data_IF_231380683496
#
_entry.id   IF_231380683496
#
_cell.length_a   1.000
_cell.length_b   1.000
_cell.length_c   1.000
_cell.angle_alpha   90.00
_cell.angle_beta   90.00
_cell.angle_gamma   90.00
#
_symmetry.space_group_name_H-M   'P 1'
#
loop_
_entity.id
_entity.type
_entity.pdbx_description
1 polymer ?
#
# COMPACT_ATOMS: atom_id res chain seq x y z
N UNK A 1 0.03 -2.66 -20.71
CA UNK A 1 -0.16 -2.17 -18.90
C UNK A 1 -0.91 -3.21 -17.74
N UNK A 2 -2.14 -3.35 -18.07
CA UNK A 2 -2.91 -4.23 -16.88
C UNK A 2 -2.15 -5.71 -17.40
N UNK A 3 -2.08 -6.17 -18.45
CA UNK A 3 -1.42 -7.74 -18.35
C UNK A 3 -0.05 -7.69 -17.59
N UNK A 4 1.06 -6.65 -17.60
CA UNK A 4 1.92 -6.63 -16.78
C UNK A 4 1.72 -6.62 -15.08
N UNK A 5 0.40 -6.23 -14.77
CA UNK A 5 0.45 -5.99 -13.51
C UNK A 5 -0.09 -8.11 -12.79
N UNK A 6 -1.08 -8.26 -13.66
CA UNK A 6 -1.87 -9.13 -13.69
C UNK A 6 -0.41 -10.39 -13.53
N UNK A 7 0.28 -10.10 -14.39
CA UNK A 7 1.72 -11.60 -14.42
C UNK A 7 2.69 -10.76 -13.36
N UNK A 8 2.16 -9.64 -12.24
CA UNK A 8 2.78 -9.34 -11.35
C UNK A 8 4.26 -8.43 -11.39
N UNK A 9 3.66 -7.72 -12.24
CA UNK A 9 4.78 -6.27 -12.54
C UNK A 9 4.29 -5.04 -11.55
N UNK A 10 4.71 -4.44 -11.40
CA UNK A 10 4.84 -2.93 -10.96
C UNK A 10 4.38 -1.78 -11.93
N UNK A 11 3.80 -0.95 -11.75
CA UNK A 11 3.53 0.18 -12.61
C UNK A 11 3.65 1.67 -11.69
N UNK A 12 4.20 2.89 -11.78
CA UNK A 12 4.64 3.80 -11.45
C UNK A 12 3.62 4.70 -11.83
N UNK A 13 2.90 6.12 -11.08
CA UNK A 13 2.82 6.71 -12.25
C UNK A 13 3.30 8.19 -11.11
N UNK A 14 3.66 9.61 -11.84
CA UNK A 14 4.32 10.45 -10.99
C UNK A 14 2.97 11.62 -10.83
N UNK A 15 2.71 12.52 -10.18
CA UNK A 15 1.55 13.38 -10.29
C UNK A 15 0.56 12.95 -10.41
N UNK A 16 0.27 12.11 -9.89
CA UNK A 16 -1.16 11.20 -10.34
C UNK A 16 -2.60 12.05 -9.78
N UNK A 17 -2.39 13.31 -8.83
CA UNK A 17 -3.18 13.83 -8.85
C UNK A 17 -2.78 15.72 -9.00
N UNK A 18 -4.06 16.27 -9.27
CA UNK A 18 -3.61 17.59 -9.55
C UNK A 18 -2.93 18.11 -8.05
N UNK A 19 -2.07 19.07 -7.86
CA UNK A 19 -1.43 19.65 -6.75
C UNK A 19 -2.56 20.06 -5.27
N UNK A 20 -3.54 20.70 -6.15
CA UNK A 20 -4.38 21.24 -5.71
C UNK A 20 -5.20 20.14 -4.44
N UNK A 21 -5.65 18.55 -5.73
CA UNK A 21 -6.26 17.79 -4.97
C UNK A 21 -5.48 17.19 -4.24
N UNK A 22 -4.23 16.70 -4.10
CA UNK A 22 -2.84 16.17 -3.55
C UNK A 22 -3.04 16.97 -2.42
N UNK A 23 -3.07 18.18 -2.25
CA UNK A 23 -2.88 19.11 -0.77
C UNK A 23 -4.18 18.85 0.18
N UNK A 24 -5.32 18.95 -1.05
CA UNK A 24 -6.60 18.81 0.07
C UNK A 24 -6.59 17.25 0.66
N UNK A 25 -6.67 16.01 -0.55
CA UNK A 25 -6.37 14.88 0.42
C UNK A 25 -5.71 14.60 1.54
N UNK A 26 -3.94 15.26 1.82
CA UNK A 26 -3.41 15.29 2.34
C UNK A 26 -4.22 15.79 3.76
N UNK A 27 -4.50 16.96 3.53
CA UNK A 27 -5.13 17.86 4.80
C UNK A 27 -5.95 17.29 5.42
N UNK A 28 -7.15 16.74 4.48
CA UNK A 28 -8.17 15.88 5.05
C UNK A 28 -7.14 14.69 5.89
N UNK A 29 -6.05 13.42 5.50
CA UNK A 29 -5.09 12.63 6.13
C UNK A 29 -5.25 12.97 7.54
N UNK A 30 -4.27 14.44 7.54
CA UNK A 30 -3.87 14.93 8.42
C UNK A 30 -4.68 15.29 9.99
N UNK A 31 -5.85 15.73 9.55
CA UNK A 31 -6.87 16.06 9.97
C UNK A 31 -7.89 14.31 10.55
N UNK A 32 -7.10 13.21 10.18
CA UNK A 32 -7.96 12.04 10.52
C UNK A 32 -8.02 11.60 12.09
N UNK A 33 -8.92 11.16 12.27
CA UNK A 33 -8.53 10.02 13.95
C UNK A 33 -8.25 9.13 13.85
N UNK A 34 -7.49 8.43 14.37
CA UNK A 34 -6.08 7.77 14.14
C UNK A 34 -6.64 6.34 14.58
N UNK A 35 -6.63 5.34 14.41
CA UNK A 35 -7.37 4.22 15.34
C UNK A 35 -5.83 2.97 15.11
N UNK A 36 -5.26 2.67 15.80
CA UNK A 36 -4.08 1.65 16.58
C UNK A 36 -4.76 0.49 16.00
N UNK A 37 -4.27 -0.27 14.73
CA UNK A 37 -4.44 -1.63 14.31
C UNK A 37 -4.46 -2.64 15.34
N UNK A 38 -4.85 -2.94 15.88
CA UNK A 38 -5.20 -4.38 16.96
C UNK A 38 -5.64 -5.94 16.10
N UNK A 39 -4.02 -6.27 15.29
CA UNK A 39 -4.58 -7.66 14.57
C UNK A 39 -5.22 -8.92 15.89
N UNK A 40 -6.62 -9.60 15.58
CA UNK A 40 -6.74 -10.44 16.47
C UNK A 40 -5.62 -11.81 16.90
N UNK A 41 -5.73 -12.08 18.18
CA UNK A 41 -4.50 -12.87 18.07
C UNK A 41 -5.32 -14.51 17.31
N UNK A 42 -4.13 -15.09 16.61
CA UNK A 42 -4.32 -16.20 16.21
C UNK A 42 -4.42 -15.72 14.29
N UNK A 43 -4.57 -14.61 13.76
CA UNK A 43 -4.36 -13.92 12.57
C UNK A 43 -3.59 -15.18 11.56
N UNK A 44 -3.27 -15.27 10.55
CA UNK A 44 -2.37 -16.51 10.18
C UNK A 44 -1.07 -15.26 9.57
N UNK A 45 -1.11 -14.06 9.72
CA UNK A 45 0.15 -13.19 9.71
C UNK A 45 0.52 -13.20 11.01
N UNK A 46 0.28 -13.87 12.35
CA UNK A 46 1.07 -14.20 13.82
C UNK A 46 1.32 -12.88 14.54
N UNK A 47 2.15 -13.24 15.67
CA UNK A 47 2.46 -12.18 16.59
C UNK A 47 3.33 -10.94 15.98
N UNK A 48 3.55 -11.18 14.76
CA UNK A 48 4.44 -10.05 14.20
C UNK A 48 3.67 -8.71 13.50
N UNK A 49 2.61 -9.07 13.41
CA UNK A 49 1.55 -8.21 12.55
C UNK A 49 1.29 -7.24 14.22
N UNK A 50 0.86 -7.77 15.03
CA UNK A 50 0.22 -7.17 16.86
C UNK A 50 1.51 -6.44 17.34
N UNK A 51 3.02 -6.80 17.13
CA UNK A 51 4.16 -5.94 17.37
C UNK A 51 4.82 -4.69 16.46
N UNK A 52 3.97 -4.69 15.34
CA UNK A 52 4.03 -3.78 14.21
C UNK A 52 3.15 -2.22 14.61
N UNK A 53 3.68 -1.36 15.32
CA UNK A 53 3.13 -0.16 15.49
C UNK A 53 2.31 1.05 14.52
N UNK A 54 1.02 0.49 13.65
CA UNK A 54 0.23 1.15 12.65
C UNK A 54 -1.11 1.74 12.81
N UNK A 55 -1.20 2.78 12.34
CA UNK A 55 -2.92 3.43 12.57
C UNK A 55 -2.78 3.09 11.25
N UNK A 56 -4.60 3.22 11.12
CA UNK A 56 -5.01 2.91 10.11
C UNK A 56 -6.84 3.73 10.10
N UNK A 57 -7.30 4.07 9.02
CA UNK A 57 -8.37 4.70 9.14
C UNK A 57 -9.17 4.71 8.03
N UNK A 58 -10.09 4.06 7.33
CA UNK A 58 -11.14 3.58 5.97
C UNK A 58 -11.24 5.14 5.73
N UNK A 59 -10.68 5.82 4.22
CA UNK A 59 -11.02 6.54 3.69
C UNK A 59 -11.97 6.81 2.48
N UNK A 60 -13.00 6.98 2.47
CA UNK A 60 -13.90 6.63 1.19
C UNK A 60 -14.16 8.09 0.80
N UNK A 61 -14.27 9.14 1.13
CA UNK A 61 -14.19 10.76 0.83
C UNK A 61 -13.93 10.68 -0.66
N UNK A 62 -12.97 9.90 -1.23
CA UNK A 62 -12.63 10.45 -2.59
C UNK A 62 -12.31 8.98 -3.59
N UNK A 63 -13.32 8.04 -2.97
CA UNK A 63 -12.86 6.78 -3.67
C UNK A 63 -12.80 6.66 -4.91
N UNK A 64 -14.28 7.59 -5.48
CA UNK A 64 -14.85 7.74 -6.68
C UNK A 64 -14.13 8.56 -7.49
N UNK A 65 -13.09 9.50 -7.42
CA UNK A 65 -12.39 10.23 -7.96
C UNK A 65 -11.02 9.13 -8.05
N UNK A 66 -10.90 9.12 -7.37
CA UNK A 66 -9.45 7.78 -7.72
C UNK A 66 -9.45 6.53 -8.20
N UNK A 67 -10.82 5.70 -7.88
CA UNK A 67 -11.36 4.68 -8.96
C UNK A 67 -11.09 5.66 -10.30
N UNK A 68 -12.17 6.78 -10.42
CA UNK A 68 -11.91 7.20 -11.97
C UNK A 68 -10.97 7.41 -12.79
N UNK A 69 -9.71 8.02 -11.97
CA UNK A 69 -8.33 8.15 -12.75
C UNK A 69 -7.91 7.18 -12.57
N UNK A 70 -7.44 6.11 -11.70
CA UNK A 70 -6.88 4.50 -12.14
C UNK A 70 -7.66 4.29 -13.02
N UNK A 71 -8.52 3.95 -13.26
CA UNK A 71 -9.40 3.49 -14.51
C UNK A 71 -9.49 3.88 -16.02
N UNK A 72 -8.88 5.06 -15.30
CA UNK A 72 -8.20 6.06 -16.79
C UNK A 72 -6.98 5.80 -17.29
N UNK A 73 -6.15 5.25 -16.34
CA UNK A 73 -4.59 5.36 -16.57
C UNK A 73 -4.58 3.82 -17.16
N UNK A 74 -5.38 2.60 -16.41
CA UNK A 74 -5.02 0.92 -17.07
C UNK A 74 -6.09 1.12 -17.79
N UNK A 75 -7.28 1.81 -18.65
CA UNK A 75 -8.16 1.67 -19.47
C UNK A 75 -8.90 0.08 -18.89
N UNK A 76 -9.32 -0.01 -17.63
CA UNK A 76 -10.03 -1.08 -17.41
C UNK A 76 -11.20 -0.58 -16.25
N UNK A 77 -12.08 -1.55 -16.10
CA UNK A 77 -13.33 -1.25 -15.66
C UNK A 77 -12.71 -1.90 -13.69
N UNK A 78 -12.85 -1.01 -12.64
CA UNK A 78 -12.70 -1.29 -11.32
C UNK A 78 -13.67 -1.82 -10.61
N UNK A 79 -13.49 -3.29 -10.00
CA UNK A 79 -14.68 -3.65 -9.01
C UNK A 79 -13.82 -3.62 -7.48
N UNK A 80 -15.18 -3.68 -6.19
CA UNK A 80 -14.27 -3.76 -5.21
C UNK A 80 -13.49 -3.38 -4.76
N UNK A 81 -13.54 -1.81 -5.08
CA UNK A 81 -12.34 -0.07 -4.59
C UNK A 81 -12.75 -0.12 -3.12
N UNK A 82 -11.15 -0.03 -2.92
CA UNK A 82 -11.46 0.06 -1.10
C UNK A 82 -10.02 0.80 -1.35
N UNK A 83 -10.30 1.85 -0.13
CA UNK A 83 -9.15 2.72 0.31
C UNK A 83 -9.08 3.52 1.81
N UNK A 84 -7.78 2.95 2.12
CA UNK A 84 -7.26 2.48 3.72
C UNK A 84 -6.17 4.06 3.77
N UNK A 85 -6.24 4.84 4.13
CA UNK A 85 -5.18 5.42 5.04
C UNK A 85 -4.57 4.71 5.99
N UNK A 86 -3.27 4.70 6.13
CA UNK A 86 -2.36 4.38 6.75
C UNK A 86 -1.43 5.24 7.30
N UNK A 87 -1.05 5.17 8.75
CA UNK A 87 0.35 5.98 9.09
C UNK A 87 1.09 5.36 10.18
N UNK A 88 2.38 5.12 10.37
CA UNK A 88 3.69 4.64 10.88
C UNK A 88 4.34 5.52 11.46
N UNK A 89 4.14 5.10 13.03
CA UNK A 89 5.09 6.30 13.57
C UNK A 89 6.85 6.00 13.97
N UNK A 90 7.64 6.40 13.66
CA UNK A 90 8.86 5.42 13.25
C UNK A 90 9.82 5.22 14.95
N UNK A 91 9.05 6.35 15.62
CA UNK A 91 9.72 6.18 17.02
C UNK A 91 9.23 4.79 17.48
N UNK A 92 8.09 4.72 17.12
CA UNK A 92 7.25 3.49 18.02
C UNK A 92 7.95 2.41 17.24
N UNK A 93 8.13 2.03 16.61
CA UNK A 93 8.74 0.97 15.94
C UNK A 93 10.06 0.39 16.62
N UNK A 94 10.62 1.70 16.92
CA UNK A 94 12.17 1.73 17.29
C UNK A 94 12.17 1.38 19.02
N UNK A 95 11.35 1.81 19.12
CA UNK A 95 10.93 1.41 20.64
C UNK A 95 10.31 -0.05 20.49
N UNK A 96 9.42 -0.57 20.09
CA UNK A 96 9.28 -1.67 19.89
C UNK A 96 10.16 -2.93 20.18
N UNK A 97 9.90 -4.02 21.12
CA UNK A 97 10.16 -4.82 21.38
C UNK A 97 11.13 -6.31 19.97
N UNK A 98 10.84 -5.36 19.04
CA UNK A 98 10.77 -6.56 17.77
C UNK A 98 11.90 -5.44 16.96
N UNK A 99 12.52 -6.43 16.61
CA UNK A 99 13.84 -5.44 15.72
C UNK A 99 13.26 -5.74 14.39
N UNK A 100 12.51 -5.25 13.66
CA UNK A 100 12.08 -5.05 12.23
C UNK A 100 13.35 -4.73 10.98
N UNK A 101 14.28 -4.10 11.70
CA UNK A 101 15.62 -3.51 10.77
C UNK A 101 15.17 -2.61 9.73
N UNK A 102 15.74 -2.72 8.37
CA UNK A 102 15.59 -1.36 7.36
C UNK A 102 13.75 -1.96 7.11
N UNK A 103 13.28 -3.13 6.90
CA UNK A 103 12.30 -3.46 6.38
C UNK A 103 11.17 -3.90 7.30
N UNK A 104 10.06 -3.01 6.90
CA UNK A 104 9.36 -3.93 7.74
C UNK A 104 8.37 -5.06 8.38
N UNK A 105 7.15 -5.65 8.64
CA UNK A 105 7.01 -7.01 8.04
C UNK A 105 6.69 -7.62 6.73
N UNK A 106 7.17 -8.33 6.31
CA UNK A 106 7.15 -8.81 4.54
C UNK A 106 5.76 -9.85 4.32
N UNK A 107 4.87 -9.58 3.93
CA UNK A 107 3.76 -9.66 3.65
C UNK A 107 3.22 -9.71 2.09
N UNK A 108 2.36 -10.66 2.03
CA UNK A 108 0.93 -10.26 0.51
C UNK A 108 -0.36 -9.50 0.99
N UNK A 109 -0.87 -9.04 0.67
CA UNK A 109 -2.34 -8.48 0.37
C UNK A 109 -3.49 -9.43 0.18
N UNK A 110 -2.57 -10.36 -0.63
CA UNK A 110 -3.51 -10.71 -1.41
C UNK A 110 -2.85 -12.55 -1.17
N UNK A 111 -3.87 -14.08 -0.82
CA UNK A 111 -3.54 -15.37 -1.03
C UNK A 111 -3.79 -15.87 -2.46
N UNK A 112 -3.10 -16.08 -3.33
CA UNK A 112 -3.63 -16.14 -4.44
C UNK A 112 -4.49 -17.86 -4.39
N UNK A 113 -4.15 -18.91 -3.52
CA UNK A 113 -4.26 -19.97 -3.49
C UNK A 113 -5.83 -19.76 -2.46
N UNK A 114 -5.97 -19.08 -2.30
CA UNK A 114 -7.64 -18.98 -1.20
C UNK A 114 -8.62 -17.94 -1.61
N UNK A 115 -8.35 -16.96 -2.63
CA UNK A 115 -9.23 -16.57 -3.92
C UNK A 115 -8.64 -16.65 -5.31
N UNK A 116 -10.69 -16.90 -5.94
CA UNK A 116 -10.64 -16.67 -7.02
C UNK A 116 -10.55 -15.48 -8.16
N UNK A 117 -9.92 -14.57 -7.87
CA UNK A 117 -9.82 -13.57 -8.56
C UNK A 117 -9.07 -12.54 -8.00
N UNK A 118 -7.81 -12.13 -8.95
CA UNK A 118 -6.70 -11.57 -8.56
C UNK A 118 -6.98 -10.27 -8.19
N UNK A 119 -6.04 -9.45 -7.10
CA UNK A 119 -6.70 -8.18 -6.03
C UNK A 119 -5.10 -7.63 -6.24
N UNK A 120 -5.80 -6.09 -7.45
CA UNK A 120 -4.73 -5.25 -7.74
C UNK A 120 -4.45 -4.93 -6.33
N UNK A 121 -3.58 -4.23 -5.87
CA UNK A 121 -2.74 -3.36 -5.02
C UNK A 121 -1.89 -2.05 -5.13
N UNK A 122 -2.18 -1.09 -4.70
CA UNK A 122 -1.27 0.61 -4.65
C UNK A 122 -1.30 0.99 -3.30
N UNK A 123 -0.77 1.76 -4.03
CA UNK A 123 0.08 3.42 -2.31
C UNK A 123 0.37 4.23 -2.82
N UNK A 124 -0.11 5.37 -2.47
CA UNK A 124 0.57 6.88 -2.81
C UNK A 124 1.04 7.41 -1.45
N UNK A 125 2.43 8.01 -1.33
CA UNK A 125 2.91 8.58 -0.30
C UNK A 125 2.49 10.29 -0.39
N UNK A 126 2.53 10.64 0.88
CA UNK A 126 2.19 12.20 1.15
C UNK A 126 3.47 13.08 1.88
N UNK A 127 4.28 12.33 2.33
CA UNK A 127 5.31 12.87 2.90
C UNK A 127 6.58 13.45 2.11
N UNK A 128 7.48 14.37 2.02
CA UNK A 128 8.61 14.43 1.45
C UNK A 128 9.64 13.34 1.08
N UNK A 129 10.11 13.48 -0.42
CA UNK A 129 10.91 12.45 -0.41
C UNK A 129 11.80 11.68 0.25
N UNK A 130 12.05 10.59 0.35
CA UNK A 130 12.51 10.04 1.85
C UNK A 130 12.71 8.77 1.44
N UNK A 131 13.93 7.88 1.79
CA UNK A 131 13.99 6.56 1.67
C UNK A 131 12.91 5.61 2.40
N UNK A 132 11.87 6.01 2.86
CA UNK A 132 11.07 5.28 3.17
C UNK A 132 9.65 4.86 2.96
N UNK A 133 10.06 3.88 1.46
CA UNK A 133 9.65 3.68 0.63
C UNK A 133 8.45 2.30 0.55
N UNK A 134 8.44 1.28 -0.76
CA UNK A 134 8.23 0.17 -0.15
C UNK A 134 9.05 -1.02 -1.15
N UNK A 135 9.70 -2.09 -0.17
CA UNK A 135 10.43 -2.83 -1.03
C UNK A 135 9.84 -4.25 -1.28
N UNK A 136 10.40 -4.84 -2.66
CA UNK A 136 9.43 -6.12 -3.16
C UNK A 136 10.24 -7.36 -2.51
N UNK A 137 10.08 -8.37 -2.43
CA UNK A 137 10.75 -9.70 -2.29
C UNK A 137 9.28 -10.91 -3.19
N UNK A 138 10.53 -11.56 -3.44
CA UNK A 138 10.32 -12.80 -4.36
C UNK A 138 9.55 -13.92 -3.23
N UNK A 139 9.67 -13.78 -2.25
CA UNK A 139 9.24 -14.42 -0.86
C UNK A 139 9.06 -13.91 0.42
N UNK A 140 8.70 -14.66 1.22
CA UNK A 140 9.10 -13.78 2.81
C UNK A 140 9.81 -13.80 3.44
N UNK A 141 10.72 -14.69 2.79
CA UNK A 141 11.89 -15.27 4.10
C UNK A 141 13.47 -14.34 3.60
N UNK A 142 13.33 -13.62 2.06
CA UNK A 142 14.28 -13.01 1.64
C UNK A 142 14.63 -11.63 2.58
N UNK A 143 15.75 -11.31 2.67
CA UNK A 143 16.45 -10.32 3.43
C UNK A 143 16.93 -8.91 2.53
N UNK A 144 17.05 -9.19 1.31
CA UNK A 144 17.14 -8.25 0.08
C UNK A 144 15.79 -7.95 -0.73
N UNK A 145 15.66 -6.79 -0.63
CA UNK A 145 14.56 -6.85 -1.57
C UNK A 145 15.12 -6.80 -3.22
N UNK A 146 14.32 -7.59 -4.74
CA UNK A 146 14.42 -7.35 -5.51
C UNK A 146 13.75 -6.34 -5.96
N UNK A 147 12.90 -5.62 -5.77
CA UNK A 147 12.88 -3.65 -5.70
C UNK A 147 13.09 -3.06 -5.17
N UNK A 148 13.00 -2.10 -5.35
CA UNK A 148 12.65 -1.06 -4.21
C UNK A 148 12.29 0.62 -4.55
N UNK A 149 11.22 0.60 -4.27
CA UNK A 149 10.29 2.05 -4.62
C UNK A 149 10.86 3.07 -3.23
N UNK A 150 11.45 4.16 -4.08
CA UNK A 150 11.42 5.22 -2.26
C UNK A 150 9.87 5.57 -2.51
N UNK A 151 9.83 6.35 -1.47
CA UNK A 151 8.51 7.28 -1.19
C UNK A 151 8.75 8.37 -1.86
N UNK A 152 7.77 9.00 -2.93
CA UNK A 152 7.86 10.44 -3.44
C UNK A 152 6.08 10.76 -3.15
N UNK A 153 6.39 12.15 -2.57
CA UNK A 153 4.60 12.61 -2.92
C UNK A 153 3.89 12.86 -4.02
N UNK A 154 2.67 12.06 -4.42
CA UNK A 154 2.00 12.26 -5.46
C UNK A 154 2.40 11.12 -6.42
N UNK A 155 3.28 10.13 -5.74
CA UNK A 155 3.19 8.67 -6.56
C UNK A 155 2.95 7.76 -6.40
N UNK A 156 1.74 7.59 -7.30
CA UNK A 156 1.04 6.05 -7.34
C UNK A 156 2.35 4.99 -7.56
N UNK A 157 1.90 4.32 -6.84
CA UNK A 157 2.53 2.54 -7.46
C UNK A 157 1.75 1.35 -7.03
N UNK A 158 1.40 1.11 -8.13
CA UNK A 158 -0.07 0.00 -8.37
C UNK A 158 1.15 -1.27 -8.84
N UNK A 159 0.83 -2.61 -7.60
CA UNK A 159 1.17 -4.03 -8.09
C UNK A 159 0.31 -5.07 -7.81
N UNK A 160 0.39 -5.93 -8.44
CA UNK A 160 -0.16 -7.65 -7.66
C UNK A 160 0.09 -7.86 -6.47
N UNK A 161 -1.20 -7.87 -5.38
CA UNK A 161 -1.72 -7.90 -4.29
C UNK A 161 -0.91 -8.84 -3.51
N UNK A 162 -0.67 -10.44 -4.34
CA UNK A 162 -0.06 -11.61 -4.17
C UNK A 162 1.47 -11.42 -4.31
N UNK A 163 1.81 -10.14 -4.25
CA UNK A 163 3.53 -9.84 -4.34
C UNK A 163 4.22 -9.49 -3.13
N UNK A 164 5.03 -10.13 -3.01
CA UNK A 164 5.69 -9.78 -1.07
C UNK A 164 6.47 -8.81 -1.23
N UNK A 165 6.28 -7.49 0.08
CA UNK A 165 5.97 -6.47 -0.07
C UNK A 165 6.27 -5.76 1.77
N UNK A 166 6.98 -4.86 1.79
CA UNK A 166 6.96 -4.62 3.19
C UNK A 166 7.18 -3.02 2.88
N UNK A 167 6.97 -1.81 4.08
CA UNK A 167 7.28 -1.02 4.01
C UNK A 167 8.64 -0.80 4.34
N UNK A 168 9.34 0.30 3.71
CA UNK A 168 11.11 0.54 4.41
C UNK A 168 11.09 1.75 5.68
N UNK A 169 11.32 1.34 6.49
CA UNK A 169 12.13 2.08 7.50
C UNK A 169 13.53 2.97 7.42
N UNK A 170 12.65 4.23 7.45
CA UNK A 170 13.52 5.33 7.41
C UNK A 170 13.69 5.79 8.75
N UNK A 171 14.40 5.98 9.43
CA UNK A 171 14.18 6.41 10.93
C UNK A 171 14.65 7.73 11.20
N UNK A 172 15.44 8.26 9.72
CA UNK A 172 15.07 9.76 10.03
C UNK A 172 14.04 10.87 10.10
N UNK A 173 12.90 10.08 10.07
CA UNK A 173 11.60 10.91 9.71
C UNK A 173 10.85 10.07 10.98
N UNK A 174 10.15 11.08 11.60
CA UNK A 174 9.19 11.14 12.14
C UNK A 174 7.88 10.40 12.26
N UNK A 175 7.59 9.75 10.74
CA UNK A 175 6.38 9.33 10.61
C UNK A 175 6.44 8.44 8.79
N UNK A 176 5.27 7.64 8.59
CA UNK A 176 5.16 7.53 7.29
C UNK A 176 3.67 7.58 6.96
N UNK A 177 3.15 8.37 6.07
CA UNK A 177 2.02 8.68 5.89
C UNK A 177 1.38 8.36 4.30
N UNK A 178 1.04 7.30 3.94
CA UNK A 178 0.35 6.61 2.49
C UNK A 178 -1.01 6.36 3.02
N UNK A 179 -1.57 6.44 1.60
CA UNK A 179 -3.13 5.86 1.18
C UNK A 179 -3.04 4.20 0.26
N UNK A 180 -3.37 3.14 1.03
CA UNK A 180 -3.45 2.35 0.17
C UNK A 180 -4.60 1.75 -0.15
N UNK A 181 -4.35 0.94 -1.67
CA UNK A 181 -5.49 0.76 -2.85
C UNK A 181 -5.53 -0.52 -2.81
N UNK A 182 -7.32 -1.08 -2.62
CA UNK A 182 -7.45 -2.83 -2.92
C UNK A 182 -8.45 -2.40 -4.20
N UNK A 183 -8.37 -3.54 -5.27
CA UNK A 183 -9.64 -3.87 -6.08
C UNK A 183 -9.77 -4.52 -7.05
N UNK A 184 -10.29 -5.29 -7.30
CA UNK A 184 -10.82 -5.91 -8.59
C UNK A 184 -10.71 -5.46 -9.97
N UNK A 185 -10.72 -6.41 -11.20
CA UNK A 185 -10.57 -5.43 -12.58
C UNK A 185 -11.71 -6.57 -13.01
N UNK A 186 -12.98 -5.44 -13.54
CA UNK A 186 -13.74 -6.68 -14.57
C UNK A 186 -13.65 -7.64 -15.35
N UNK A 187 -13.81 -8.56 -15.09
CA UNK A 187 -13.52 -9.27 -16.44
C UNK A 187 -14.19 -9.05 -17.21
N UNK A 188 -13.66 -9.07 -19.07
CA UNK A 188 -14.52 -9.05 -20.15
C UNK A 188 -14.89 -10.15 -20.18
N UNK A 189 -16.38 -10.62 -20.72
CA UNK A 189 -17.13 -11.84 -20.73
C UNK A 189 -16.48 -12.75 -22.49
N UNK A 190 -15.41 -11.59 -22.63
CA UNK A 190 -15.03 -12.58 -24.27
C UNK A 190 -13.72 -12.92 -23.92
N UNK A 191 -13.01 -13.34 -22.34
CA UNK A 191 -11.85 -13.64 -22.22
C UNK A 191 -11.66 -15.14 -22.11
N UNK A 192 -12.66 -15.93 -21.95
CA UNK A 192 -13.24 -17.27 -21.63
C UNK A 192 -12.77 -18.42 -23.01
#
# INVERSE_FOLDING_TARGET
MIKNLLDGGITIHYNFFTKEKFNSIKSDLDSLKWDKVHQPAGSSYGNRMQAFPCYENQYDKENDYIKTNIESILQIKITDFKTIARRIILSEIKESTQNFGKYGFIHRDYLPEAESEPLIAGMMYFDQAYDGGTAFFNNQMEKVPDIYISAYPNRLVLYHGGRYHAPCLDYTFEERLTLSFFFKIEKKKNDI
#
